data_IF_953216089702
#
_entry.id   IF_953216089702
#
_cell.length_a   1.000
_cell.length_b   1.000
_cell.length_c   1.000
_cell.angle_alpha   90.00
_cell.angle_beta   90.00
_cell.angle_gamma   90.00
#
_symmetry.space_group_name_H-M   'P 1'
#
loop_
_entity.id
_entity.type
_entity.pdbx_description
1 polymer ?
#
# COMPACT_ATOMS: atom_id res chain seq x y z
N UNK A 1 1.73 3.72 -15.27
CA UNK A 1 2.50 2.65 -14.57
C UNK A 1 2.13 1.87 -16.11
N UNK A 2 1.97 2.25 -17.63
CA UNK A 2 2.59 1.55 -18.73
C UNK A 2 3.19 1.68 -19.44
N UNK A 3 4.26 1.81 -19.23
CA UNK A 3 5.47 2.50 -20.10
C UNK A 3 5.86 1.20 -21.02
N UNK A 4 5.70 0.95 -22.21
CA UNK A 4 5.84 -0.41 -23.20
C UNK A 4 7.47 -0.48 -22.38
N UNK A 5 7.62 -1.96 -22.60
CA UNK A 5 8.84 -2.69 -22.42
C UNK A 5 10.06 -2.29 -23.66
N UNK A 6 9.52 -2.11 -24.53
CA UNK A 6 9.85 -1.92 -26.24
C UNK A 6 10.87 -0.79 -26.11
N UNK A 7 9.89 0.49 -25.66
CA UNK A 7 9.93 1.75 -25.72
C UNK A 7 11.39 1.73 -24.55
N UNK A 8 10.89 1.36 -23.22
CA UNK A 8 11.70 1.50 -22.28
C UNK A 8 13.44 0.65 -22.60
N UNK A 9 13.27 -0.37 -23.06
CA UNK A 9 14.74 -0.78 -23.74
C UNK A 9 15.20 -0.12 -24.82
N UNK A 10 14.78 0.76 -25.98
CA UNK A 10 15.30 1.98 -26.69
C UNK A 10 15.80 2.72 -25.55
N UNK A 11 15.14 3.32 -24.84
CA UNK A 11 15.66 4.28 -23.90
C UNK A 11 16.78 4.12 -23.31
N UNK A 12 17.10 3.21 -23.01
CA UNK A 12 18.07 2.37 -21.93
C UNK A 12 19.12 2.18 -22.77
N UNK A 13 19.31 1.59 -23.84
CA UNK A 13 20.45 1.03 -25.06
C UNK A 13 20.65 2.54 -25.35
N UNK A 14 19.52 3.16 -25.86
CA UNK A 14 20.24 4.47 -26.65
C UNK A 14 20.59 5.44 -26.35
N UNK A 15 20.08 6.03 -24.93
CA UNK A 15 19.99 7.51 -24.51
C UNK A 15 21.05 7.18 -22.92
N UNK A 16 20.29 6.48 -21.86
CA UNK A 16 21.18 5.96 -20.92
C UNK A 16 22.42 5.49 -20.74
N UNK A 17 22.62 4.62 -21.91
CA UNK A 17 23.70 3.62 -21.56
C UNK A 17 24.56 5.08 -22.53
N UNK A 18 24.71 6.39 -23.17
CA UNK A 18 25.58 7.39 -23.30
C UNK A 18 25.80 7.84 -22.58
N UNK A 19 27.01 8.10 -22.27
CA UNK A 19 27.54 8.94 -21.14
C UNK A 19 27.17 10.77 -21.55
N UNK A 20 27.34 10.88 -22.59
CA UNK A 20 27.08 11.94 -23.28
C UNK A 20 25.89 12.58 -22.48
N UNK A 21 24.82 11.72 -22.68
CA UNK A 21 23.40 12.21 -21.83
C UNK A 21 23.00 12.44 -20.22
N UNK A 22 24.00 13.44 -20.21
CA UNK A 22 23.76 13.83 -18.94
C UNK A 22 22.98 15.18 -18.95
N UNK A 23 22.04 15.43 -17.57
CA UNK A 23 21.67 17.11 -17.33
C UNK A 23 22.75 18.15 -17.55
N UNK A 24 23.88 18.15 -17.10
CA UNK A 24 24.67 18.86 -17.35
C UNK A 24 24.82 19.40 -18.86
N UNK A 25 25.46 18.45 -19.86
CA UNK A 25 25.60 17.91 -20.73
C UNK A 25 23.81 18.85 -21.87
N UNK A 26 23.13 18.33 -21.70
CA UNK A 26 21.61 19.46 -22.14
C UNK A 26 21.70 20.50 -21.39
N UNK A 27 22.07 20.98 -20.52
CA UNK A 27 21.63 21.96 -19.89
C UNK A 27 22.66 23.44 -20.63
N UNK A 28 24.07 22.58 -21.67
CA UNK A 28 24.98 23.68 -22.54
C UNK A 28 24.32 23.77 -23.48
N UNK A 29 23.48 22.51 -24.05
CA UNK A 29 22.17 22.95 -25.22
C UNK A 29 21.25 23.92 -25.36
N UNK A 30 20.65 23.43 -23.97
CA UNK A 30 18.99 24.44 -23.40
C UNK A 30 18.77 24.16 -22.21
N UNK A 31 17.98 24.66 -21.46
CA UNK A 31 17.33 24.65 -20.07
C UNK A 31 16.10 23.48 -20.60
N UNK A 32 15.00 23.72 -21.94
CA UNK A 32 14.47 22.71 -22.17
C UNK A 32 14.58 21.77 -21.98
N UNK A 33 16.32 21.21 -22.45
CA UNK A 33 16.70 20.26 -23.03
C UNK A 33 17.23 19.44 -21.58
N UNK A 34 17.87 20.06 -20.38
CA UNK A 34 18.18 19.69 -19.64
C UNK A 34 16.96 19.02 -18.60
N UNK A 35 15.70 19.72 -18.67
CA UNK A 35 14.46 19.43 -18.01
C UNK A 35 13.74 17.95 -18.98
N UNK A 36 13.95 17.78 -19.77
CA UNK A 36 13.82 16.52 -20.92
C UNK A 36 14.60 15.23 -20.14
N UNK A 37 15.70 15.62 -20.68
CA UNK A 37 16.78 15.16 -19.69
C UNK A 37 16.83 14.03 -18.16
N UNK A 38 16.26 14.88 -17.49
CA UNK A 38 15.45 14.56 -16.02
C UNK A 38 14.65 14.04 -16.12
N UNK A 39 13.82 14.63 -16.86
CA UNK A 39 12.84 13.61 -17.35
C UNK A 39 12.46 12.15 -17.13
N UNK A 40 13.46 11.51 -18.17
CA UNK A 40 13.69 10.63 -19.12
C UNK A 40 14.59 9.34 -18.30
N UNK A 41 15.79 10.38 -17.13
CA UNK A 41 15.96 9.40 -16.62
C UNK A 41 15.41 8.95 -14.92
N UNK A 42 14.23 9.74 -14.72
CA UNK A 42 13.49 9.86 -13.24
C UNK A 42 12.54 8.75 -14.19
N UNK A 43 11.96 8.76 -15.43
CA UNK A 43 10.90 7.34 -15.65
C UNK A 43 12.25 6.58 -16.14
N UNK A 44 13.12 6.38 -16.02
CA UNK A 44 14.06 4.44 -15.99
C UNK A 44 14.10 4.42 -14.78
N UNK A 45 14.14 5.31 -13.84
CA UNK A 45 14.30 4.97 -12.60
C UNK A 45 13.05 4.51 -11.92
N UNK A 46 12.06 5.21 -12.25
CA UNK A 46 10.51 5.03 -12.04
C UNK A 46 9.80 3.67 -12.10
N UNK A 47 10.35 2.90 -13.46
CA UNK A 47 9.87 1.35 -14.69
C UNK A 47 10.70 0.63 -13.57
N UNK A 48 11.82 1.02 -13.12
CA UNK A 48 12.86 -0.28 -12.16
C UNK A 48 12.16 -0.62 -11.21
N UNK A 49 11.39 0.50 -9.97
CA UNK A 49 11.25 0.46 -8.94
C UNK A 49 9.70 -0.05 -9.00
N UNK A 50 8.69 0.61 -9.88
CA UNK A 50 7.55 0.10 -10.03
C UNK A 50 7.51 -1.99 -10.43
N UNK A 51 8.23 -1.93 -11.14
CA UNK A 51 8.49 -3.64 -11.08
C UNK A 51 8.77 -4.55 -9.69
N UNK A 52 9.27 -3.62 -9.42
CA UNK A 52 9.31 -4.43 -7.40
C UNK A 52 8.29 -4.06 -6.68
N UNK A 53 7.85 -3.08 -7.08
CA UNK A 53 6.70 -2.56 -6.14
C UNK A 53 5.27 -2.82 -6.35
N UNK A 54 5.16 -3.53 -7.07
CA UNK A 54 4.08 -4.03 -8.09
C UNK A 54 3.40 -5.13 -6.77
N UNK A 55 4.77 -6.23 -6.86
CA UNK A 55 4.13 -7.74 -6.31
C UNK A 55 4.44 -7.14 -4.51
N UNK A 56 4.64 -5.64 -4.50
CA UNK A 56 4.72 -5.84 -2.88
C UNK A 56 3.09 -5.10 -2.32
N UNK A 57 2.45 -4.83 -3.79
CA UNK A 57 1.42 -3.86 -3.48
C UNK A 57 0.11 -4.96 -3.43
N UNK A 58 0.26 -6.24 -4.57
CA UNK A 58 -0.04 -7.13 -4.88
C UNK A 58 -0.07 -7.86 -3.11
N UNK A 59 0.82 -8.37 -2.39
CA UNK A 59 0.46 -8.71 -1.17
C UNK A 59 0.34 -8.39 -0.52
N UNK A 60 0.15 -6.59 -0.37
CA UNK A 60 -0.23 -5.95 0.75
C UNK A 60 -1.67 -5.92 0.57
N UNK A 61 -2.39 -5.86 -0.65
CA UNK A 61 -4.08 -6.35 -0.75
C UNK A 61 -4.22 -7.53 -0.22
N UNK A 62 -3.89 -8.53 -0.89
CA UNK A 62 -4.04 -9.86 0.14
C UNK A 62 -4.02 -9.60 1.16
N UNK A 63 -3.40 -9.37 1.77
CA UNK A 63 -2.94 -9.65 3.25
C UNK A 63 -3.85 -8.55 4.08
N UNK A 64 -3.87 -7.72 3.84
CA UNK A 64 -5.67 -6.64 3.97
C UNK A 64 -6.62 -7.28 3.66
N UNK A 65 -7.17 -7.58 2.86
CA UNK A 65 -8.28 -8.45 2.72
C UNK A 65 -8.04 -9.66 3.63
N UNK A 66 -6.93 -10.45 3.97
CA UNK A 66 -7.21 -11.61 4.89
C UNK A 66 -7.79 -10.77 6.55
N UNK A 67 -6.83 -9.70 6.45
CA UNK A 67 -7.14 -8.56 7.66
C UNK A 67 -8.67 -8.36 7.94
N UNK A 68 -8.88 -7.61 7.16
CA UNK A 68 -10.46 -7.44 6.79
C UNK A 68 -10.94 -8.37 7.78
N UNK A 69 -11.07 -9.05 6.82
CA UNK A 69 -12.09 -10.66 7.41
C UNK A 69 -11.71 -11.48 9.07
N UNK A 70 -10.57 -11.08 9.73
CA UNK A 70 -10.25 -11.87 10.73
C UNK A 70 -10.91 -10.72 11.43
N UNK A 71 -10.52 -9.46 11.20
CA UNK A 71 -11.67 -8.21 12.21
C UNK A 71 -12.71 -8.21 12.08
N UNK A 72 -13.27 -8.42 11.27
CA UNK A 72 -14.82 -8.52 11.41
C UNK A 72 -15.36 -9.83 12.37
N UNK A 73 -14.44 -11.04 12.06
CA UNK A 73 -14.70 -11.90 12.81
C UNK A 73 -14.52 -11.98 14.25
N UNK A 74 -13.35 -11.37 14.30
CA UNK A 74 -13.42 -10.95 15.89
C UNK A 74 -14.21 -9.71 16.74
N UNK A 75 -14.83 -8.20 15.99
CA UNK A 75 -15.58 -7.82 16.53
C UNK A 75 -16.96 -8.50 16.44
N UNK A 76 -17.30 -9.49 15.76
CA UNK A 76 -18.23 -10.36 16.13
C UNK A 76 -18.27 -11.08 17.52
N UNK A 77 -17.02 -11.78 17.86
CA UNK A 77 -16.94 -12.58 18.71
C UNK A 77 -16.94 -11.48 19.72
N UNK A 78 -16.28 -10.10 20.17
CA UNK A 78 -16.53 -9.36 21.27
C UNK A 78 -17.80 -8.92 21.54
N UNK A 79 -18.25 -8.79 20.73
CA UNK A 79 -20.10 -8.26 20.49
C UNK A 79 -20.93 -9.29 21.19
N UNK A 80 -20.63 -10.55 20.96
CA UNK A 80 -21.10 -12.20 21.41
C UNK A 80 -21.00 -12.09 22.94
N UNK A 81 -18.99 -11.91 23.17
CA UNK A 81 -19.33 -12.08 24.62
C UNK A 81 -19.66 -10.90 25.32
N UNK A 82 -19.50 -9.65 24.66
CA UNK A 82 -20.15 -8.63 25.37
C UNK A 82 -21.86 -8.87 26.23
N UNK A 83 -22.60 -8.95 25.35
CA UNK A 83 -24.21 -9.63 25.43
C UNK A 83 -24.10 -10.53 26.57
N UNK A 84 -23.18 -11.76 26.58
CA UNK A 84 -23.21 -13.27 27.57
C UNK A 84 -22.63 -12.06 29.01
N UNK A 85 -21.89 -11.09 28.90
CA UNK A 85 -21.37 -10.65 30.12
C UNK A 85 -22.66 -9.36 30.55
N UNK A 86 -23.31 -9.16 29.49
CA UNK A 86 -24.73 -8.30 30.15
C UNK A 86 -25.42 -8.78 30.64
N UNK A 87 -26.18 -10.38 29.83
CA UNK A 87 -26.67 -11.08 30.35
C UNK A 87 -26.43 -11.74 31.69
N UNK A 88 -24.86 -12.21 32.27
CA UNK A 88 -24.82 -12.65 33.14
C UNK A 88 -24.90 -11.46 34.55
N UNK A 89 -24.11 -9.84 34.40
CA UNK A 89 -24.58 -9.38 35.35
C UNK A 89 -25.83 -9.36 35.86
N UNK A 90 -26.98 -8.91 34.62
CA UNK A 90 -28.48 -8.71 34.71
C UNK A 90 -29.01 -9.46 35.60
N UNK A 91 -28.59 -11.12 35.56
CA UNK A 91 -29.20 -12.39 36.11
C UNK A 91 -28.11 -12.38 37.80
N UNK A 92 -27.34 -11.82 37.96
CA UNK A 92 -26.54 -11.63 38.93
C UNK A 92 -27.33 -10.46 39.74
N UNK A 93 -27.88 -9.21 39.57
CA UNK A 93 -28.38 -8.30 39.98
C UNK A 93 -30.07 -8.60 40.20
N UNK A 94 -30.41 -9.39 39.69
CA UNK A 94 -31.87 -10.28 40.00
C UNK A 94 -31.69 -10.98 41.00
N UNK A 95 -30.27 -11.81 41.15
CA UNK A 95 -30.61 -12.96 42.21
C UNK A 95 -30.25 -11.73 43.32
N UNK A 96 -29.10 -11.17 43.70
CA UNK A 96 -29.10 -10.14 44.78
C UNK A 96 -30.48 -9.48 45.24
N UNK A 97 -30.88 -8.74 44.41
CA UNK A 97 -32.05 -8.15 44.71
C UNK A 97 -33.28 -9.29 45.25
N UNK A 98 -33.45 -10.42 45.01
CA UNK A 98 -34.29 -11.46 45.37
C UNK A 98 -33.76 -11.97 46.90
N UNK A 99 -32.30 -11.97 46.61
CA UNK A 99 -31.88 -12.43 48.17
C UNK A 99 -31.86 -11.45 49.05
N UNK A 100 -32.10 -10.07 48.87
CA UNK A 100 -32.50 -8.94 50.43
C UNK A 100 -34.18 -8.91 49.91
N UNK A 101 -34.69 -9.46 49.26
CA UNK A 101 -36.06 -9.57 49.55
C UNK A 101 -36.50 -10.45 50.75
N UNK A 102 -35.83 -11.83 50.99
CA UNK A 102 -36.03 -12.69 51.82
C UNK A 102 -35.44 -12.23 53.42
#
# INVERSE_FOLDING_TARGET
>A
DHINPRIMGVIRSTYIANPDFTPSNAAKASSAAEGLCKWVCAMDSYDSVAKIVAPKQEKLAEAEAAYDVVMVSLNAKQADLQQLIDKLKAMEDDLEASMQKK
#
